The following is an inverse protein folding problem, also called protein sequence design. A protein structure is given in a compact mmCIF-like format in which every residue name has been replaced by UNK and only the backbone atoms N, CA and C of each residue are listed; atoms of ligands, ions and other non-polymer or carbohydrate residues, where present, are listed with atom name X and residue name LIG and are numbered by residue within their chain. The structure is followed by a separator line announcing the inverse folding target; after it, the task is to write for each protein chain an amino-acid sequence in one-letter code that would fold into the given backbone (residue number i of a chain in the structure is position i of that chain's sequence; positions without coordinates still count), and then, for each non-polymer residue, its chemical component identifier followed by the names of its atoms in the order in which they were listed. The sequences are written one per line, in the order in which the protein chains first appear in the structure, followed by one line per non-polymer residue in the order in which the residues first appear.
data_IF_886506350193
#
_entry.id   IF_886506350193
#
_cell.length_a   1.000
_cell.length_b   1.000
_cell.length_c   1.000
_cell.angle_alpha   90.00
_cell.angle_beta   90.00
_cell.angle_gamma   90.00
#
_symmetry.space_group_name_H-M   'P 1'
#
loop_
_entity.id
_entity.type
_entity.pdbx_description
1 polymer ?
#
# COMPACT_ATOMS: atom_id res chain seq x y z
N UNK A 1 8.75 5.45 28.96
CA UNK A 1 7.61 4.73 28.70
C UNK A 1 7.90 3.59 28.36
N UNK A 2 6.34 2.42 29.21
CA UNK A 2 6.44 0.88 28.08
C UNK A 2 5.30 0.68 28.17
N UNK A 3 4.42 0.67 27.12
CA UNK A 3 3.30 0.47 26.55
C UNK A 3 2.93 -1.16 25.85
N UNK A 4 2.23 -1.62 25.79
CA UNK A 4 1.53 -3.00 24.88
C UNK A 4 0.69 -2.79 24.68
N UNK A 5 0.11 -2.70 23.57
CA UNK A 5 -1.55 -2.52 22.80
C UNK A 5 -1.71 -3.97 22.46
N UNK A 6 -2.66 -4.30 22.97
CA UNK A 6 -3.04 -5.93 22.03
C UNK A 6 -4.24 -5.38 21.41
N UNK A 7 -4.84 -6.50 20.04
CA UNK A 7 -5.74 -6.56 19.39
C UNK A 7 -6.05 -8.21 19.67
N UNK A 8 -7.07 -8.70 20.37
CA UNK A 8 -8.00 -9.81 19.81
C UNK A 8 -8.96 -9.76 19.13
N UNK A 9 -9.17 -9.85 18.02
CA UNK A 9 -10.47 -9.41 17.10
C UNK A 9 -11.92 -10.54 17.22
N UNK A 10 -11.33 -11.50 17.97
CA UNK A 10 -12.62 -12.43 17.94
C UNK A 10 -13.09 -12.79 19.21
N UNK A 11 -12.51 -11.59 20.88
CA UNK A 11 -12.92 -11.24 21.49
C UNK A 11 -13.60 -9.58 21.53
N UNK A 12 -13.36 -9.17 20.30
CA UNK A 12 -13.97 -7.73 19.87
C UNK A 12 -13.14 -6.72 21.00
N UNK A 13 -11.71 -7.21 21.33
CA UNK A 13 -11.09 -6.56 22.26
C UNK A 13 -9.57 -5.97 21.00
N UNK A 14 -9.75 -4.20 21.13
CA UNK A 14 -8.76 -3.52 20.29
C UNK A 14 -7.76 -2.67 20.53
N UNK A 15 -7.00 -2.58 20.27
CA UNK A 15 -5.82 -1.55 21.20
C UNK A 15 -5.48 -1.65 22.51
N UNK A 16 -5.96 -2.56 23.05
CA UNK A 16 -6.15 -2.56 24.89
C UNK A 16 -4.80 -2.60 25.40
N UNK A 17 -4.31 -2.06 26.20
CA UNK A 17 -3.38 -2.23 26.76
C UNK A 17 -3.01 -3.01 27.79
N UNK A 18 -2.21 -3.64 27.75
CA UNK A 18 -1.87 -4.98 28.51
C UNK A 18 -0.66 -5.19 29.10
N UNK A 19 0.18 -3.94 29.16
CA UNK A 19 1.20 -3.91 29.72
C UNK A 19 1.73 -4.59 31.44
N UNK A 20 -0.07 -4.81 31.85
CA UNK A 20 0.29 -4.96 33.91
C UNK A 20 -0.29 -6.55 33.60
N UNK A 21 -0.74 -6.95 32.92
CA UNK A 21 -1.22 -8.08 32.50
C UNK A 21 -0.28 -9.29 32.32
N UNK A 22 1.01 -8.97 32.10
CA UNK A 22 2.25 -9.90 32.09
C UNK A 22 2.77 -10.28 33.22
N UNK A 23 2.41 -9.84 34.50
CA UNK A 23 2.89 -10.33 35.69
C UNK A 23 2.88 -11.51 36.29
N UNK A 24 1.64 -12.04 36.09
CA UNK A 24 1.24 -13.68 36.23
C UNK A 24 1.84 -14.47 35.02
N UNK A 25 2.76 -14.08 34.39
CA UNK A 25 3.34 -15.55 33.40
C UNK A 25 4.84 -15.05 33.78
N UNK A 26 5.41 -14.75 34.51
CA UNK A 26 7.18 -14.39 34.36
C UNK A 26 7.61 -15.73 35.12
N UNK A 27 6.76 -16.80 35.28
CA UNK A 27 7.54 -17.57 35.62
C UNK A 27 7.19 -19.03 34.91
N UNK A 28 7.15 -18.87 33.14
CA UNK A 28 7.55 -19.91 32.48
C UNK A 28 8.76 -20.63 32.74
N UNK A 29 9.03 -21.54 32.24
CA UNK A 29 10.19 -22.54 32.00
C UNK A 29 10.71 -22.18 30.56
N UNK A 30 10.01 -21.53 29.62
CA UNK A 30 10.74 -21.42 28.16
C UNK A 30 9.90 -20.34 27.80
N UNK A 31 10.45 -19.19 26.90
CA UNK A 31 9.87 -18.01 26.33
C UNK A 31 10.76 -18.14 24.84
N UNK A 32 9.67 -18.05 24.02
CA UNK A 32 10.04 -17.51 22.51
C UNK A 32 10.63 -15.91 22.84
N UNK A 33 11.79 -15.77 21.79
CA UNK A 33 12.66 -14.69 22.37
C UNK A 33 12.33 -14.19 21.09
N UNK A 34 12.19 -12.53 21.06
CA UNK A 34 12.08 -11.53 19.61
C UNK A 34 13.50 -10.62 20.64
N UNK A 35 14.72 -11.00 19.78
CA UNK A 35 15.95 -10.20 19.71
C UNK A 35 15.55 -8.75 19.17
N UNK A 36 16.05 -7.85 19.33
CA UNK A 36 15.35 -6.37 18.46
C UNK A 36 16.93 -5.76 19.01
N UNK A 37 17.64 -5.18 17.66
CA UNK A 37 18.80 -4.51 17.84
C UNK A 37 18.69 -2.85 17.26
N UNK A 38 18.52 -2.08 17.91
CA UNK A 38 18.32 -1.01 17.39
C UNK A 38 19.44 0.12 16.79
N UNK A 39 20.94 -0.72 16.92
CA UNK A 39 21.93 -0.10 16.00
C UNK A 39 22.64 -0.77 14.80
N UNK A 40 21.50 -1.28 14.53
CA UNK A 40 21.29 -2.17 13.06
C UNK A 40 19.58 -1.26 12.11
N UNK A 41 20.38 -0.17 11.39
CA UNK A 41 19.19 0.36 11.29
C UNK A 41 18.97 0.26 9.66
N UNK A 42 17.93 -0.64 8.98
CA UNK A 42 17.78 -0.99 7.52
C UNK A 42 17.23 0.53 6.94
N UNK A 43 16.31 0.41 6.15
CA UNK A 43 15.56 0.92 5.51
C UNK A 43 14.71 2.28 6.11
N UNK A 44 14.59 3.40 5.87
CA UNK A 44 13.43 4.32 6.30
C UNK A 44 12.00 3.74 5.84
N UNK A 45 10.89 4.07 6.82
CA UNK A 45 9.44 3.97 6.27
C UNK A 45 8.52 5.20 5.41
N UNK A 46 8.22 5.45 4.66
CA UNK A 46 7.90 6.31 4.16
C UNK A 46 6.52 6.33 4.60
N UNK A 47 5.69 4.93 4.85
CA UNK A 47 4.49 4.69 5.75
C UNK A 47 3.51 4.27 4.90
N UNK A 48 2.22 4.51 5.87
CA UNK A 48 1.01 3.06 5.63
C UNK A 48 -0.22 4.31 4.59
N UNK A 49 -0.81 3.38 3.60
CA UNK A 49 -2.05 4.42 2.90
C UNK A 49 -2.83 3.12 2.82
N UNK A 50 -3.72 3.75 1.72
CA UNK A 50 -4.99 3.12 1.04
C UNK A 50 -5.19 3.77 -0.48
N UNK A 51 -6.09 3.01 -1.31
CA UNK A 51 -6.60 3.67 -2.72
C UNK A 51 -7.46 4.40 -2.86
N UNK A 52 -7.25 5.57 -3.20
CA UNK A 52 -8.85 6.41 -3.88
C UNK A 52 -9.35 6.05 -4.92
N UNK A 53 -9.88 4.94 -5.18
CA UNK A 53 -10.49 4.49 -6.22
C UNK A 53 -12.15 5.24 -6.21
N UNK A 54 -12.75 5.40 -7.69
CA UNK A 54 -14.06 5.90 -8.24
C UNK A 54 -14.82 5.16 -7.03
N UNK A 55 -14.92 4.06 -6.73
CA UNK A 55 -15.83 3.19 -6.15
C UNK A 55 -15.10 3.36 -4.41
N UNK A 56 -14.51 3.85 -4.14
CA UNK A 56 -14.70 3.99 -2.71
C UNK A 56 -14.91 5.01 -2.17
N UNK A 57 -14.85 6.24 -3.32
CA UNK A 57 -15.09 7.70 -3.19
C UNK A 57 -16.66 7.71 -3.20
N UNK A 58 -17.37 6.95 -4.25
CA UNK A 58 -18.67 6.50 -4.58
C UNK A 58 -19.55 6.32 -2.93
N UNK A 59 -18.94 5.39 -3.01
CA UNK A 59 -19.75 4.52 -1.20
C UNK A 59 -19.55 5.62 -0.38
N UNK A 60 -18.38 6.00 -0.36
CA UNK A 60 -17.81 7.47 0.93
C UNK A 60 -19.22 8.75 0.61
N UNK A 61 -19.17 8.96 -0.75
CA UNK A 61 -20.76 10.15 -0.69
C UNK A 61 -21.87 9.72 -0.50
N UNK A 62 -22.11 8.02 -0.80
CA UNK A 62 -23.64 7.95 -0.62
C UNK A 62 -24.14 7.60 0.89
N UNK A 63 -22.67 7.25 1.49
CA UNK A 63 -23.07 7.03 3.13
C UNK A 63 -23.66 8.36 3.76
N UNK A 64 -24.01 8.14 4.74
CA UNK A 64 -24.78 9.13 5.37
C UNK A 64 -23.34 10.34 6.26
N UNK A 65 -23.51 11.44 6.28
CA UNK A 65 -22.78 12.33 7.15
C UNK A 65 -21.88 11.99 8.11
N UNK A 66 -22.77 11.28 9.16
CA UNK A 66 -21.71 10.90 10.14
C UNK A 66 -20.93 9.63 9.81
N UNK A 67 -21.22 8.99 8.63
CA UNK A 67 -20.40 7.90 8.43
C UNK A 67 -19.28 8.40 7.37
N UNK A 68 -19.85 9.19 6.56
CA UNK A 68 -18.75 9.87 5.90
C UNK A 68 -17.59 10.40 6.85
N UNK A 69 -17.46 11.25 7.90
CA UNK A 69 -16.80 11.86 8.63
C UNK A 69 -15.70 10.41 9.59
N UNK A 70 -16.56 9.79 9.89
CA UNK A 70 -16.45 8.44 10.51
C UNK A 70 -15.42 7.70 9.47
N UNK A 71 -15.39 7.72 8.91
CA UNK A 71 -14.23 7.05 7.90
C UNK A 71 -12.72 7.81 7.71
N UNK A 72 -13.12 9.18 7.56
CA UNK A 72 -12.08 10.60 7.39
C UNK A 72 -11.44 9.86 8.87
N UNK A 73 -11.89 10.53 9.73
CA UNK A 73 -11.42 10.56 11.54
C UNK A 73 -10.84 8.93 11.59
N UNK A 74 -11.35 7.85 11.20
CA UNK A 74 -10.01 6.96 11.41
C UNK A 74 -9.19 6.36 10.49
N UNK A 75 -8.91 6.96 9.35
CA UNK A 75 -7.77 6.66 8.24
C UNK A 75 -7.04 7.97 8.97
N UNK A 76 -7.56 9.07 9.15
CA UNK A 76 -6.53 10.08 8.67
C UNK A 76 -6.66 10.92 10.09
N UNK A 77 -7.45 10.61 10.84
CA UNK A 77 -7.35 11.51 12.30
C UNK A 77 -6.41 11.12 13.46
N UNK A 78 -6.34 12.06 14.16
CA UNK A 78 -5.03 11.49 15.17
C UNK A 78 -5.47 10.38 15.92
N UNK A 79 -6.59 9.80 15.83
CA UNK A 79 -7.00 8.96 17.19
C UNK A 79 -7.17 7.53 16.09
N UNK A 80 -7.05 7.74 14.62
CA UNK A 80 -7.34 6.75 13.45
C UNK A 80 -6.07 6.22 13.00
N UNK A 81 -6.13 5.15 12.01
CA UNK A 81 -4.64 4.75 11.11
C UNK A 81 -3.50 6.08 11.12
N UNK A 82 -3.68 6.89 10.81
CA UNK A 82 -2.74 8.28 10.76
C UNK A 82 -2.32 8.28 9.41
N UNK A 83 -2.99 7.85 8.20
CA UNK A 83 -2.59 7.42 7.01
C UNK A 83 -1.95 8.46 6.45
N UNK A 84 -0.76 8.10 5.82
CA UNK A 84 0.18 9.81 4.66
C UNK A 84 0.13 9.24 3.89
N UNK A 85 0.08 7.83 2.91
CA UNK A 85 0.24 7.56 1.61
C UNK A 85 -1.45 7.51 0.86
N UNK A 86 -1.19 8.18 -0.08
CA UNK A 86 -2.83 7.48 -0.83
C UNK A 86 -2.34 7.07 -2.48
N UNK A 87 -3.12 6.00 -3.03
CA UNK A 87 -2.99 5.68 -4.20
C UNK A 87 -4.15 5.79 -4.75
N UNK A 88 -4.12 6.43 -6.44
CA UNK A 88 -5.30 6.97 -7.18
C UNK A 88 -4.99 6.15 -8.39
N UNK A 89 -5.80 6.19 -9.20
CA UNK A 89 -5.62 5.44 -11.02
C UNK A 89 -5.37 6.98 -11.39
N UNK A 90 -5.03 6.67 -12.20
CA UNK A 90 -5.02 7.49 -13.81
C UNK A 90 -5.74 6.97 -14.61
N UNK A 91 -7.05 7.82 -15.00
CA UNK A 91 -8.63 7.18 -15.18
C UNK A 91 -8.88 6.51 -14.92
N UNK A 92 -10.05 5.58 -15.71
CA UNK A 92 -10.43 4.19 -14.77
C UNK A 92 -9.66 2.66 -14.52
N UNK A 93 -10.08 2.02 -13.65
CA UNK A 93 -9.97 0.90 -13.56
C UNK A 93 -11.16 -0.07 -12.46
N UNK A 94 -10.67 -1.49 -12.52
CA UNK A 94 -11.79 -2.17 -12.28
C UNK A 94 -13.17 -1.85 -10.83
N UNK A 95 -12.55 -0.87 -10.25
CA UNK A 95 -12.99 -0.27 -8.99
C UNK A 95 -13.55 1.20 -9.71
N UNK A 96 -13.91 1.09 -10.99
CA UNK A 96 -14.40 2.55 -11.15
C UNK A 96 -16.26 2.13 -11.53
N UNK A 97 -17.04 3.17 -11.81
CA UNK A 97 -18.50 2.94 -12.25
C UNK A 97 -18.38 2.36 -13.30
N UNK A 98 -17.59 2.44 -14.01
CA UNK A 98 -17.36 2.32 -15.89
C UNK A 98 -15.92 2.83 -16.14
N UNK A 99 -15.73 2.46 -17.51
CA UNK A 99 -14.37 2.24 -18.13
C UNK A 99 -14.57 4.01 -18.74
N UNK A 100 -13.61 4.36 -18.44
CA UNK A 100 -13.34 5.80 -19.11
C UNK A 100 -11.88 6.43 -19.50
N UNK A 101 -11.33 7.05 -20.22
CA UNK A 101 -10.31 7.96 -19.94
C UNK A 101 -10.22 9.44 -19.96
N UNK A 102 -9.36 10.53 -19.74
CA UNK A 102 -9.32 11.30 -19.42
C UNK A 102 -9.89 12.33 -20.86
N UNK A 103 -9.61 12.28 -22.25
CA UNK A 103 -9.54 12.10 -23.39
C UNK A 103 -11.09 11.36 -24.42
N UNK A 104 -11.09 12.25 -25.20
CA UNK A 104 -12.20 11.80 -26.69
C UNK A 104 -11.01 11.03 -27.23
N UNK A 105 -11.84 9.74 -27.74
CA UNK A 105 -11.03 8.92 -28.71
C UNK A 105 -10.85 9.23 -29.78
N UNK A 106 -9.37 8.76 -30.05
CA UNK A 106 -8.90 9.10 -31.06
C UNK A 106 -8.20 10.81 -31.28
N UNK A 107 -8.03 11.41 -30.08
CA UNK A 107 -7.32 13.05 -29.83
C UNK A 107 -6.32 12.43 -29.51
N UNK A 108 -5.73 12.47 -30.20
CA UNK A 108 -3.93 12.60 -30.65
C UNK A 108 -2.99 14.33 -29.93
N UNK A 109 -4.15 14.88 -30.02
CA UNK A 109 -3.31 16.69 -29.67
C UNK A 109 -4.06 16.74 -27.86
N UNK A 110 -4.47 15.81 -27.33
CA UNK A 110 -5.34 16.43 -26.08
C UNK A 110 -5.77 17.66 -25.78
N UNK A 111 -6.27 17.61 -26.62
CA UNK A 111 -6.86 19.26 -26.56
C UNK A 111 -8.75 18.96 -25.74
N UNK A 112 -8.86 17.51 -25.83
CA UNK A 112 -10.38 17.17 -24.80
C UNK A 112 -9.74 17.12 -23.44
N UNK A 113 -8.64 17.14 -23.06
CA UNK A 113 -8.13 16.05 -21.87
C UNK A 113 -8.69 17.20 -20.95
N UNK A 114 -9.78 16.03 -20.12
CA UNK A 114 -10.27 16.62 -18.59
C UNK A 114 -10.14 16.03 -17.53
N UNK A 115 -9.89 16.50 -16.21
CA UNK A 115 -10.34 15.97 -15.13
C UNK A 115 -11.66 15.68 -14.38
N UNK A 116 -12.82 16.46 -15.24
CA UNK A 116 -14.27 17.02 -14.79
C UNK A 116 -14.71 15.71 -14.22
N UNK A 117 -14.34 14.36 -14.36
CA UNK A 117 -14.96 13.01 -13.40
C UNK A 117 -14.38 12.77 -12.12
N UNK A 118 -12.77 13.14 -12.04
CA UNK A 118 -12.46 12.83 -10.82
C UNK A 118 -12.74 14.47 -10.23
N UNK A 119 -13.03 15.43 -10.56
CA UNK A 119 -14.59 15.98 -9.65
C UNK A 119 -15.52 16.40 -8.89
N UNK A 120 -16.10 14.71 -9.77
CA UNK A 120 -17.08 14.06 -8.92
C UNK A 120 -17.13 13.85 -7.62
N UNK A 121 -16.21 12.56 -7.23
CA UNK A 121 -15.91 11.76 -6.59
C UNK A 121 -14.77 11.87 -5.81
N UNK A 122 -13.71 11.50 -6.55
CA UNK A 122 -12.57 11.70 -6.12
C UNK A 122 -11.47 12.23 -5.59
N UNK A 123 -11.69 13.28 -6.11
CA UNK A 123 -10.87 14.81 -5.82
C UNK A 123 -11.89 15.54 -4.56
N UNK A 124 -12.83 15.55 -4.31
CA UNK A 124 -13.64 15.70 -3.21
C UNK A 124 -12.80 14.66 -2.25
N UNK A 125 -13.33 13.48 -1.78
CA UNK A 125 -12.85 12.53 -1.22
C UNK A 125 -11.52 12.52 -0.80
N UNK A 126 -10.26 12.95 -1.81
CA UNK A 126 -9.26 12.73 -1.13
C UNK A 126 -8.73 14.29 -0.37
N UNK A 127 -9.48 15.50 -0.97
CA UNK A 127 -9.78 16.93 -0.12
C UNK A 127 -10.32 16.92 1.32
N UNK A 128 -11.31 15.91 1.54
CA UNK A 128 -11.71 15.91 3.08
C UNK A 128 -10.31 14.71 3.43
N UNK A 129 -9.43 14.02 3.21
CA UNK A 129 -8.57 13.25 3.76
C UNK A 129 -7.41 14.25 4.15
N UNK A 130 -6.76 15.11 2.85
CA UNK A 130 -6.29 16.12 3.46
C UNK A 130 -6.44 17.35 4.68
N UNK A 131 -7.53 17.43 4.64
CA UNK A 131 -7.82 18.29 5.78
C UNK A 131 -7.43 17.86 7.33
N UNK A 132 -7.22 16.33 7.07
CA UNK A 132 -6.85 16.04 8.45
C UNK A 132 -4.80 15.30 7.97
N UNK A 133 -5.02 14.61 6.90
CA UNK A 133 -3.11 14.95 6.71
C UNK A 133 -3.29 15.55 5.56
N UNK A 134 -2.34 16.90 6.35
CA UNK A 134 -1.97 17.60 4.76
C UNK A 134 -1.06 17.11 3.82
N UNK A 135 0.23 16.50 5.32
CA UNK A 135 1.33 15.55 4.50
C UNK A 135 1.07 14.30 3.60
N UNK A 136 0.02 14.11 3.09
CA UNK A 136 -0.59 13.03 2.42
C UNK A 136 0.03 13.00 0.96
N UNK A 137 1.17 12.33 1.15
CA UNK A 137 1.69 11.84 -0.17
C UNK A 137 0.82 10.99 -1.36
N UNK A 138 1.05 10.86 -2.69
CA UNK A 138 0.39 10.58 -3.27
C UNK A 138 1.09 10.01 -4.63
N UNK A 139 0.59 8.44 -4.70
CA UNK A 139 0.89 7.71 -5.87
C UNK A 139 -0.23 7.51 -6.89
N UNK A 140 0.16 7.49 -8.32
CA UNK A 140 -0.81 7.38 -9.81
C UNK A 140 -0.34 5.97 -10.20
N UNK A 141 -1.11 4.90 -10.61
CA UNK A 141 -0.91 4.38 -11.87
C UNK A 141 -1.79 4.26 -12.60
N UNK A 142 -1.41 3.82 -13.93
CA UNK A 142 -2.18 3.81 -15.03
C UNK A 142 -2.96 2.25 -15.31
N UNK A 143 -4.47 2.08 -15.43
CA UNK A 143 -4.17 0.52 -15.57
C UNK A 143 -3.98 0.15 -17.28
N UNK A 144 -4.97 1.28 -18.60
CA UNK A 144 -4.66 1.18 -19.83
C UNK A 144 -4.25 2.28 -20.16
N UNK A 145 -3.61 2.48 -21.14
CA UNK A 145 -3.64 3.59 -22.30
C UNK A 145 -4.63 3.81 -22.87
N UNK A 146 -5.42 4.96 -23.55
CA UNK A 146 -6.70 5.11 -24.40
C UNK A 146 -6.26 4.05 -25.77
N UNK A 147 -8.03 3.53 -26.01
CA UNK A 147 -7.91 2.48 -26.95
C UNK A 147 -7.35 2.28 -28.06
N UNK A 148 -7.49 3.44 -28.75
CA UNK A 148 -7.18 4.06 -30.06
C UNK A 148 -5.50 4.04 -29.89
N UNK A 149 -4.51 3.96 -28.54
CA UNK A 149 -3.06 4.17 -28.66
C UNK A 149 -2.76 2.14 -28.56
N UNK A 150 -3.34 1.42 -28.11
CA UNK A 150 -3.42 -0.10 -28.29
C UNK A 150 -3.66 -1.20 -29.15
N UNK A 151 -2.79 -1.86 -28.73
CA UNK A 151 -2.97 -2.80 -30.36
C UNK A 151 -4.17 -3.62 -30.36
N UNK A 152 -4.76 -3.78 -29.64
CA UNK A 152 -6.27 -4.49 -29.13
C UNK A 152 -7.49 -3.51 -29.39
N UNK A 153 -7.18 -2.39 -29.28
CA UNK A 153 -8.05 -0.67 -29.35
C UNK A 153 -9.21 -1.01 -28.28
N UNK A 154 -8.86 -1.59 -27.39
CA UNK A 154 -9.89 -1.87 -26.09
C UNK A 154 -9.16 -1.38 -25.14
N UNK A 155 -9.68 -1.05 -23.88
CA UNK A 155 -9.03 -0.71 -22.48
C UNK A 155 -8.75 -1.48 -21.70
N UNK A 156 -9.57 -2.94 -21.85
CA UNK A 156 -9.55 -4.07 -21.19
C UNK A 156 -8.77 -5.17 -21.94
N UNK A 157 -9.02 -6.55 -21.98
CA UNK A 157 -8.10 -7.76 -22.35
C UNK A 157 -6.97 -7.21 -23.00
N UNK A 158 -5.89 -6.93 -22.03
CA UNK A 158 -4.59 -6.55 -22.23
C UNK A 158 -4.36 -5.72 -23.02
N UNK A 159 -3.70 -6.35 -24.24
CA UNK A 159 -3.00 -5.00 -25.87
C UNK A 159 -1.66 -5.06 -25.18
N UNK A 160 -1.19 -3.76 -25.69
CA UNK A 160 -0.26 -3.21 -26.16
C UNK A 160 -0.27 -1.98 -26.71
N UNK A 161 0.75 -1.00 -25.71
CA UNK A 161 0.53 0.47 -26.33
C UNK A 161 1.47 0.14 -27.61
N UNK A 162 1.19 0.95 -28.17
CA UNK A 162 1.95 0.78 -29.98
C UNK A 162 2.99 1.32 -29.87
N UNK A 163 4.54 1.56 -30.11
CA UNK A 163 5.60 2.15 -30.63
C UNK A 163 5.20 3.57 -30.31
N UNK A 164 4.83 3.76 -31.55
CA UNK A 164 4.72 5.45 -32.30
C UNK A 164 3.71 5.97 -31.17
N UNK A 165 2.70 5.72 -30.25
CA UNK A 165 2.33 6.43 -29.33
C UNK A 165 2.83 6.85 -27.60
N UNK A 166 4.29 6.17 -27.84
CA UNK A 166 4.87 6.68 -26.18
C UNK A 166 5.43 7.72 -26.38
N UNK A 167 5.63 8.48 -27.13
CA UNK A 167 5.56 10.06 -26.70
C UNK A 167 4.30 10.82 -26.11
N UNK A 168 3.05 10.53 -27.08
CA UNK A 168 1.74 10.85 -26.73
C UNK A 168 1.13 10.36 -25.69
N UNK A 169 1.82 8.69 -24.93
CA UNK A 169 1.02 8.53 -23.74
C UNK A 169 2.43 9.43 -22.84
N UNK A 170 3.62 9.52 -23.06
CA UNK A 170 4.08 10.28 -21.65
C UNK A 170 3.53 11.64 -21.93
N UNK A 171 3.02 12.46 -22.82
CA UNK A 171 2.62 13.59 -22.87
C UNK A 171 1.10 13.62 -22.00
N UNK A 172 0.61 12.98 -22.12
CA UNK A 172 -0.65 12.47 -21.64
C UNK A 172 -0.59 12.37 -19.97
N UNK A 173 0.35 11.66 -19.37
CA UNK A 173 0.86 11.45 -18.00
C UNK A 173 1.69 12.95 -17.72
N UNK A 174 2.27 13.22 -18.31
CA UNK A 174 2.47 14.30 -17.72
C UNK A 174 1.74 15.63 -17.91
N UNK A 175 0.65 15.67 -18.12
CA UNK A 175 -0.85 16.57 -18.68
C UNK A 175 -1.34 16.05 -17.47
N UNK A 176 -1.74 15.23 -16.92
CA UNK A 176 -2.28 14.52 -16.10
C UNK A 176 -1.29 15.03 -14.53
N UNK A 177 -0.27 15.02 -14.57
CA UNK A 177 0.77 15.47 -13.00
C UNK A 177 0.49 16.70 -12.47
N UNK A 178 0.23 17.23 -14.19
CA UNK A 178 0.42 19.34 -14.54
C UNK A 178 -1.31 19.42 -13.76
N UNK A 179 -2.32 19.11 -14.43
CA UNK A 179 -3.43 19.39 -14.05
C UNK A 179 -3.85 18.70 -12.59
N UNK A 180 -3.06 17.68 -11.93
CA UNK A 180 -3.44 17.21 -10.49
C UNK A 180 -2.71 18.87 -9.44
N UNK A 181 -1.46 19.02 -10.01
CA UNK A 181 -0.70 19.76 -9.44
C UNK A 181 -1.39 21.26 -9.73
N UNK A 182 -2.13 21.56 -10.53
CA UNK A 182 -3.10 23.02 -10.63
C UNK A 182 -4.30 22.81 -9.42
N UNK A 183 -4.54 21.40 -9.41
CA UNK A 183 -5.94 21.46 -8.11
C UNK A 183 -5.51 21.16 -6.70
N UNK A 184 -4.13 21.36 -6.21
CA UNK A 184 -3.71 21.44 -5.30
C UNK A 184 -2.68 20.03 -4.82
N UNK A 185 -2.93 19.07 -5.86
CA UNK A 185 -2.65 17.51 -5.34
C UNK A 185 -1.62 16.78 -6.75
N UNK A 186 -0.25 17.69 -5.74
CA UNK A 186 0.72 16.84 -6.16
C UNK A 186 0.67 15.17 -6.16
N UNK A 187 1.49 14.75 -7.57
CA UNK A 187 1.46 13.14 -7.28
C UNK A 187 3.16 13.01 -7.48
N UNK A 188 3.43 12.36 -6.54
CA UNK A 188 5.02 12.42 -5.63
C UNK A 188 5.70 10.96 -6.70
N UNK A 189 4.44 9.89 -6.92
CA UNK A 189 4.59 8.56 -7.03
C UNK A 189 4.19 8.28 -8.33
N UNK A 190 4.80 7.97 -9.82
CA UNK A 190 3.94 7.21 -10.33
C UNK A 190 4.11 6.00 -11.62
N UNK A 191 3.37 5.00 -11.04
CA UNK A 191 3.78 3.64 -11.60
C UNK A 191 3.73 3.97 -13.40
N UNK A 192 4.79 2.95 -13.67
CA UNK A 192 4.50 3.25 -15.38
C UNK A 192 3.50 2.55 -16.06
N UNK A 193 2.79 1.56 -14.94
CA UNK A 193 1.87 0.56 -15.51
C UNK A 193 1.32 -0.53 -14.31
N UNK A 194 -0.11 -0.31 -13.80
CA UNK A 194 -0.65 -1.28 -13.19
C UNK A 194 -0.52 -2.75 -13.59
N UNK A 195 0.28 -3.52 -12.83
CA UNK A 195 0.16 -4.65 -13.57
C UNK A 195 0.45 -5.61 -14.59
N UNK A 196 1.64 -5.10 -15.58
CA UNK A 196 2.36 -4.98 -16.77
C UNK A 196 2.41 -6.26 -17.57
N UNK A 197 2.15 -7.24 -16.92
CA UNK A 197 2.41 -8.93 -17.09
C UNK A 197 0.93 -9.46 -16.99
N UNK A 198 -0.27 -8.57 -16.47
CA UNK A 198 -1.36 -9.03 -16.07
C UNK A 198 -2.33 -8.61 -17.21
N UNK A 199 -3.64 -9.61 -17.77
CA UNK A 199 -4.30 -10.01 -19.04
C UNK A 199 -6.22 -9.84 -18.25
N UNK A 200 -6.34 -9.06 -18.18
CA UNK A 200 -7.58 -8.79 -17.27
C UNK A 200 -9.08 -8.84 -17.99
N UNK A 201 -10.12 -8.80 -17.63
CA UNK A 201 -11.47 -8.73 -18.34
C UNK A 201 -12.09 -6.80 -18.05
N UNK A 202 -11.06 -6.16 -17.63
CA UNK A 202 -11.07 -4.85 -17.07
C UNK A 202 -9.63 -4.56 -17.83
N UNK A 203 -9.57 -3.12 -17.29
CA UNK A 203 -8.53 -2.31 -18.04
C UNK A 203 -7.32 -2.87 -17.46
N UNK A 204 -6.53 -3.15 -18.61
CA UNK A 204 -5.46 -3.84 -18.56
C UNK A 204 -4.29 -3.52 -19.70
N UNK A 205 -2.49 -3.49 -19.75
CA UNK A 205 -1.99 -3.29 -20.85
C UNK A 205 -0.75 -3.66 -20.57
N UNK A 206 -0.40 -4.33 -21.64
CA UNK A 206 1.38 -5.41 -21.43
C UNK A 206 2.20 -4.65 -21.98
N UNK A 207 3.15 -4.44 -20.96
CA UNK A 207 4.78 -4.16 -20.74
C UNK A 207 5.56 -5.05 -20.33
N UNK A 208 6.36 -5.81 -21.68
CA UNK A 208 7.60 -6.70 -20.94
C UNK A 208 8.92 -5.54 -20.33
N UNK A 209 9.39 -6.37 -19.54
CA UNK A 209 10.34 -5.25 -19.05
C UNK A 209 10.84 -4.68 -19.73
N UNK A 210 11.95 -5.20 -20.76
CA UNK A 210 11.91 -4.00 -21.98
C UNK A 210 11.15 -3.12 -22.66
N UNK A 211 9.73 -3.05 -22.64
CA UNK A 211 8.93 -1.99 -22.98
C UNK A 211 9.04 -0.95 -21.76
N UNK A 212 8.66 -1.52 -20.68
CA UNK A 212 8.90 -0.54 -19.61
C UNK A 212 9.80 0.52 -19.57
N UNK A 213 10.99 -0.34 -19.27
CA UNK A 213 12.31 0.58 -19.42
C UNK A 213 12.50 1.19 -20.83
N UNK A 214 11.79 1.44 -21.94
CA UNK A 214 11.97 2.03 -22.91
C UNK A 214 10.73 3.38 -23.40
N UNK A 215 9.70 3.18 -22.68
CA UNK A 215 9.05 3.71 -21.92
C UNK A 215 9.39 5.27 -20.94
N UNK A 216 10.20 3.98 -20.38
CA UNK A 216 10.63 5.04 -18.67
C UNK A 216 11.81 5.96 -19.59
N UNK A 217 12.36 5.64 -20.13
CA UNK A 217 13.35 6.32 -21.20
C UNK A 217 13.04 7.44 -21.70
N UNK A 218 11.48 7.25 -22.47
CA UNK A 218 10.98 8.60 -22.95
C UNK A 218 10.18 9.36 -22.15
N UNK A 219 9.76 8.87 -21.08
CA UNK A 219 9.13 9.78 -20.34
C UNK A 219 9.42 10.60 -18.84
N UNK A 220 10.99 9.85 -18.38
CA UNK A 220 11.98 10.23 -17.20
C UNK A 220 12.47 12.05 -17.79
N UNK A 221 13.23 11.77 -19.22
CA UNK A 221 13.64 13.20 -19.37
C UNK A 221 11.97 14.46 -20.10
N UNK A 222 11.40 14.19 -20.30
CA UNK A 222 9.93 14.93 -20.51
C UNK A 222 9.70 15.23 -19.30
N UNK A 223 9.65 14.40 -18.27
CA UNK A 223 9.34 15.07 -16.48
C UNK A 223 10.65 16.14 -16.18
N UNK A 224 11.91 15.64 -16.69
CA UNK A 224 12.63 16.73 -16.36
C UNK A 224 12.05 18.87 -17.22
N UNK A 225 12.21 18.03 -18.48
CA UNK A 225 12.02 19.09 -19.67
C UNK A 225 10.68 20.04 -19.16
N UNK A 226 9.64 19.48 -18.74
CA UNK A 226 8.74 19.69 -17.97
C UNK A 226 8.13 20.19 -16.43
N UNK A 227 9.19 20.67 -15.73
CA UNK A 227 9.27 20.92 -14.28
C UNK A 227 8.94 19.61 -13.46
N UNK A 228 8.67 18.84 -13.72
CA UNK A 228 8.07 17.70 -13.05
C UNK A 228 9.02 16.83 -12.29
N UNK A 229 10.18 17.06 -12.01
CA UNK A 229 11.53 16.17 -12.25
C UNK A 229 11.93 15.41 -10.19
N UNK A 230 10.60 15.83 -9.89
CA UNK A 230 10.33 15.44 -8.53
C UNK A 230 9.53 14.29 -8.56
N UNK A 231 8.83 13.77 -9.70
CA UNK A 231 7.85 12.85 -9.37
C UNK A 231 9.30 11.83 -9.85
N UNK A 232 8.77 10.66 -8.82
CA UNK A 232 9.10 9.36 -8.56
C UNK A 232 8.65 8.13 -9.64
N UNK A 233 9.54 7.93 -10.48
CA UNK A 233 9.17 6.64 -11.47
C UNK A 233 8.97 5.02 -10.56
N UNK A 234 8.58 4.64 -10.40
CA UNK A 234 7.72 2.95 -10.22
C UNK A 234 7.61 2.43 -11.50
N UNK A 235 8.62 1.09 -11.05
CA UNK A 235 8.27 -0.15 -12.40
C UNK A 235 7.78 -1.50 -11.46
N UNK A 236 7.86 -2.18 -12.08
CA UNK A 236 7.19 -3.51 -11.81
C UNK A 236 5.35 -3.18 -11.35
N UNK A 237 5.05 -2.86 -10.04
CA UNK A 237 3.85 -2.83 -10.17
C UNK A 237 2.81 -4.12 -10.13
N UNK A 238 3.25 -4.94 -9.15
CA UNK A 238 2.65 -6.02 -9.86
C UNK A 238 3.47 -7.23 -8.71
N UNK A 239 3.04 -8.19 -8.89
CA UNK A 239 3.58 -9.56 -7.76
C UNK A 239 4.84 -9.88 -7.64
N UNK A 240 5.00 -10.19 -6.51
CA UNK A 240 6.73 -10.83 -6.24
C UNK A 240 7.67 -11.80 -6.96
N UNK A 241 6.61 -12.72 -7.93
CA UNK A 241 7.00 -13.76 -8.54
C UNK A 241 7.92 -12.93 -9.70
N UNK A 242 7.40 -12.06 -10.10
CA UNK A 242 8.16 -11.35 -11.42
C UNK A 242 9.45 -10.32 -11.36
N UNK A 243 9.78 -10.51 -9.70
CA UNK A 243 10.93 -9.57 -9.32
C UNK A 243 11.85 -10.03 -10.14
N UNK A 244 12.54 -11.10 -9.81
CA UNK A 244 13.35 -12.22 -10.88
C UNK A 244 13.80 -11.39 -12.49
N UNK A 245 12.93 -11.49 -13.25
CA UNK A 245 12.84 -10.96 -14.32
C UNK A 245 13.02 -10.08 -14.71
N UNK A 246 12.24 -8.79 -13.82
CA UNK A 246 12.11 -7.41 -14.29
C UNK A 246 13.60 -6.73 -13.90
N UNK A 247 14.06 -7.37 -12.63
CA UNK A 247 15.22 -6.79 -11.97
C UNK A 247 16.59 -7.42 -13.19
N UNK A 248 16.19 -8.81 -13.35
CA UNK A 248 17.04 -9.16 -14.48
C UNK A 248 17.62 -7.85 -15.52
N UNK A 249 16.64 -7.57 -16.15
CA UNK A 249 16.47 -6.40 -17.15
C UNK A 249 16.93 -5.31 -16.93
N UNK A 250 16.06 -4.69 -15.82
CA UNK A 250 16.64 -2.95 -15.30
C UNK A 250 18.13 -3.16 -14.81
N UNK A 251 18.71 -3.91 -14.42
CA UNK A 251 19.73 -3.90 -13.65
C UNK A 251 20.98 -3.85 -14.89
N UNK A 252 20.86 -4.21 -16.24
CA UNK A 252 21.47 -4.10 -17.25
C UNK A 252 21.80 -2.74 -17.84
N UNK A 253 20.78 -2.06 -17.80
CA UNK A 253 20.21 -0.66 -18.47
C UNK A 253 20.59 1.00 -17.27
N UNK A 254 21.74 1.34 -16.96
CA UNK A 254 22.56 2.10 -16.03
C UNK A 254 21.46 3.71 -16.61
N UNK A 255 21.39 3.89 -17.67
CA UNK A 255 20.03 4.92 -17.96
C UNK A 255 19.19 5.07 -17.96
N UNK A 256 18.17 3.86 -17.76
CA UNK A 256 17.03 3.46 -17.27
C UNK A 256 16.94 4.06 -15.51
N UNK A 257 17.73 2.95 -15.10
CA UNK A 257 17.81 3.03 -13.72
C UNK A 257 17.81 4.64 -13.01
N UNK A 258 18.61 5.54 -13.79
CA UNK A 258 18.76 6.84 -13.60
C UNK A 258 17.37 7.76 -13.19
N UNK A 259 16.35 7.05 -14.41
CA UNK A 259 14.94 7.74 -14.38
C UNK A 259 14.05 6.50 -13.36
N UNK A 260 14.62 5.73 -12.83
CA UNK A 260 13.60 4.97 -12.04
C UNK A 260 13.86 5.11 -10.62
N UNK A 261 12.94 5.51 -9.48
CA UNK A 261 13.51 5.66 -8.52
C UNK A 261 12.98 4.38 -7.42
N UNK A 262 11.70 3.47 -7.79
CA UNK A 262 11.41 1.81 -7.18
C UNK A 262 10.53 0.88 -7.92
N UNK A 263 11.16 0.05 -7.24
CA UNK A 263 9.71 -0.97 -7.60
C UNK A 263 8.89 -1.72 -6.48
N UNK A 264 7.67 -1.42 -7.23
CA UNK A 264 6.27 -1.41 -6.72
C UNK A 264 5.65 -2.65 -6.98
N UNK A 265 5.34 -3.25 -5.12
CA UNK A 265 4.83 -4.81 -5.35
C UNK A 265 3.64 -5.21 -4.66
N UNK A 266 3.42 -6.20 -5.15
CA UNK A 266 1.71 -6.73 -4.97
C UNK A 266 1.77 -8.15 -4.26
N UNK A 267 0.53 -8.70 -3.90
CA UNK A 267 0.82 -10.27 -3.33
C UNK A 267 -0.06 -10.94 -3.46
N UNK A 268 -0.91 -10.82 -4.88
CA UNK A 268 -2.06 -11.96 -5.13
C UNK A 268 -1.29 -13.09 -5.72
N UNK A 269 -0.34 -13.56 -5.99
CA UNK A 269 0.21 -14.51 -6.09
C UNK A 269 1.04 -15.31 -4.99
N UNK A 270 1.48 -14.53 -4.74
CA UNK A 270 2.68 -15.62 -3.80
C UNK A 270 2.90 -14.27 -2.09
N UNK A 271 3.46 -15.30 -1.32
CA UNK A 271 4.34 -14.81 0.20
C UNK A 271 5.71 -14.61 0.00
N UNK A 272 6.22 -14.62 -1.22
CA UNK A 272 7.76 -15.01 -1.30
C UNK A 272 8.39 -13.63 -1.49
N UNK A 273 8.82 -13.73 -0.29
CA UNK A 273 8.93 -12.40 0.59
C UNK A 273 10.73 -12.34 0.19
N UNK A 274 11.74 -13.39 -0.18
CA UNK A 274 12.71 -13.68 -0.25
C UNK A 274 13.49 -12.66 -1.56
N UNK A 275 12.20 -13.04 -2.59
CA UNK A 275 12.29 -12.18 -3.41
C UNK A 275 12.37 -10.64 -3.62
N UNK A 276 11.89 -9.78 -2.86
CA UNK A 276 12.15 -8.89 -2.24
C UNK A 276 13.52 -7.63 -1.95
N UNK A 277 14.14 -9.18 -0.99
CA UNK A 277 15.32 -8.72 -0.57
C UNK A 277 16.53 -8.51 -2.55
N UNK A 278 16.12 -9.14 -3.51
CA UNK A 278 17.13 -9.30 -4.32
C UNK A 278 16.76 -7.67 -5.31
N UNK A 279 15.80 -7.00 -5.51
CA UNK A 279 16.05 -5.84 -5.68
C UNK A 279 17.19 -4.70 -5.32
N UNK A 280 17.31 -4.78 -4.32
CA UNK A 280 18.29 -3.89 -3.23
C UNK A 280 19.39 -4.80 -3.71
N UNK A 281 19.83 -6.22 -3.72
CA UNK A 281 21.03 -6.77 -3.98
C UNK A 281 21.88 -6.67 -5.85
N UNK A 282 20.79 -6.68 -6.40
CA UNK A 282 20.58 -6.20 -8.02
C UNK A 282 21.17 -4.63 -7.95
N UNK A 283 20.26 -3.95 -7.66
CA UNK A 283 20.37 -2.51 -8.16
C UNK A 283 20.52 -1.59 -6.35
N UNK A 284 21.07 -1.52 -5.77
CA UNK A 284 21.34 -0.82 -4.56
C UNK A 284 20.05 0.60 -4.19
N UNK A 285 20.64 1.05 -5.06
CA UNK A 285 20.08 2.46 -5.34
C UNK A 285 18.12 2.46 -5.54
N UNK A 286 17.73 1.33 -5.88
CA UNK A 286 16.25 1.63 -5.89
C UNK A 286 15.92 1.35 -4.68
N UNK A 287 14.35 1.53 -4.67
CA UNK A 287 13.78 1.89 -3.63
C UNK A 287 12.61 0.74 -3.97
N UNK A 288 11.77 -0.07 -2.59
CA UNK A 288 10.73 -0.98 -2.84
C UNK A 288 9.37 -0.84 -2.15
N UNK A 289 8.37 -0.20 -2.69
CA UNK A 289 7.39 0.13 -2.20
C UNK A 289 6.17 -0.78 -2.53
N UNK A 290 4.87 -1.39 -1.16
CA UNK A 290 4.75 -2.08 -1.09
C UNK A 290 2.89 -1.50 -1.86
N UNK A 291 2.58 -1.31 -3.20
CA UNK A 291 1.60 -0.45 -3.82
C UNK A 291 0.30 -0.85 -3.79
N UNK A 292 -0.08 -1.97 -3.58
CA UNK A 292 -1.73 -2.69 -3.76
C UNK A 292 -1.63 -4.29 -3.06
N UNK A 293 -2.83 -4.26 -2.34
CA UNK A 293 -3.11 -5.47 -1.81
C UNK A 293 -4.55 -5.70 -1.38
N UNK A 294 -5.28 -6.72 -1.40
CA UNK A 294 -6.03 -6.71 -1.15
C UNK A 294 -7.09 -8.50 -0.55
N UNK A 295 -7.85 -8.46 0.15
CA UNK A 295 -8.67 -9.79 0.45
C UNK A 295 -9.47 -10.01 -1.29
N UNK A 296 -9.59 -11.11 -2.04
CA UNK A 296 -10.10 -11.39 -2.71
C UNK A 296 -11.38 -12.35 -2.81
N UNK A 297 -12.50 -12.18 -3.63
CA UNK A 297 -13.52 -13.23 -3.50
C UNK A 297 -14.87 -12.12 -2.69
N UNK A 298 -14.90 -11.16 -2.59
CA UNK A 298 -15.78 -10.52 -1.91
C UNK A 298 -15.45 -9.84 -0.29
N UNK A 299 -16.38 -9.80 0.41
CA UNK A 299 -16.41 -9.07 1.56
C UNK A 299 -16.03 -10.08 1.92
N UNK A 300 -15.57 -10.18 3.06
CA UNK A 300 -14.79 -11.04 4.94
C UNK A 300 -15.09 -10.80 6.33
N UNK A 301 -16.72 -10.42 6.14
CA UNK A 301 -16.62 -10.00 7.56
C UNK A 301 -16.63 -11.01 8.84
N UNK A 302 -15.86 -10.47 10.04
CA UNK A 302 -15.82 -11.36 11.01
C UNK A 302 -14.58 -12.28 11.01
N UNK A 303 -14.12 -12.37 9.93
CA UNK A 303 -12.88 -13.32 9.50
C UNK A 303 -11.85 -12.53 10.28
N UNK A 304 -10.39 -13.21 11.27
CA UNK A 304 -9.55 -13.12 11.54
C UNK A 304 -7.98 -13.28 10.47
N UNK A 305 -8.41 -14.26 9.38
CA UNK A 305 -7.56 -14.55 8.50
C UNK A 305 -7.13 -13.44 7.82
N UNK A 306 -8.32 -12.21 7.66
CA UNK A 306 -7.68 -11.19 6.86
C UNK A 306 -6.61 -10.38 7.58
N UNK A 307 -6.70 -10.38 8.59
CA UNK A 307 -6.45 -9.58 9.65
C UNK A 307 -4.76 -9.83 9.91
N UNK A 308 -5.05 -11.15 9.38
CA UNK A 308 -3.29 -12.27 9.45
C UNK A 308 -2.70 -11.86 8.39
N UNK A 309 -3.25 -12.43 6.97
CA UNK A 309 -2.67 -11.89 6.17
C UNK A 309 -2.02 -10.52 5.46
N UNK A 310 -2.80 -9.60 6.11
CA UNK A 310 -2.47 -8.20 6.12
C UNK A 310 -0.92 -7.68 6.87
N UNK A 311 -1.34 -8.72 8.41
CA UNK A 311 0.22 -8.31 9.20
C UNK A 311 1.39 -9.05 8.44
N UNK A 312 1.46 -10.23 8.27
CA UNK A 312 2.29 -11.63 8.07
C UNK A 312 2.71 -10.45 6.45
N UNK A 313 1.89 -9.81 5.56
CA UNK A 313 2.65 -9.54 4.58
C UNK A 313 3.36 -8.25 4.82
N UNK A 314 2.84 -7.29 5.93
CA UNK A 314 3.67 -6.05 6.09
C UNK A 314 4.75 -6.38 6.33
N UNK A 315 5.03 -7.34 7.63
CA UNK A 315 6.09 -8.02 8.17
C UNK A 315 7.09 -8.27 7.11
N UNK A 316 6.91 -9.83 6.34
CA UNK A 316 7.36 -10.09 6.05
C UNK A 316 8.58 -9.08 4.61
N UNK A 317 7.37 -8.27 3.96
CA UNK A 317 7.76 -7.07 3.10
C UNK A 317 8.91 -6.07 3.70
N UNK A 318 8.49 -5.55 5.40
CA UNK A 318 8.90 -4.45 5.76
C UNK A 318 10.74 -5.14 6.21
N UNK A 319 10.61 -6.43 6.59
CA UNK A 319 11.60 -6.71 7.04
C UNK A 319 12.62 -7.33 6.02
N UNK A 320 12.48 -7.10 4.77
CA UNK A 320 12.94 -7.13 3.38
C UNK A 320 13.56 -5.98 2.70
N UNK A 321 13.13 -4.80 3.36
CA UNK A 321 13.79 -3.51 2.27
C UNK A 321 12.14 -2.96 2.08
N UNK A 322 11.40 -3.31 2.38
CA UNK A 322 10.44 -2.63 1.50
C UNK A 322 10.12 -1.44 2.37
N UNK A 323 9.55 -0.06 2.20
CA UNK A 323 9.40 1.24 2.57
C UNK A 323 8.11 2.15 3.24
N UNK A 324 7.04 1.30 2.48
CA UNK A 324 5.56 1.87 2.47
C UNK A 324 4.67 0.37 2.18
N UNK A 325 3.56 1.03 2.66
CA UNK A 325 2.38 0.16 2.49
C UNK A 325 1.37 0.60 2.30
N UNK A 326 0.57 0.34 1.01
CA UNK A 326 -0.89 1.10 0.58
C UNK A 326 -1.20 -0.28 0.39
N UNK A 327 -2.95 0.04 1.18
CA UNK A 327 -3.91 -1.04 1.08
C UNK A 327 -4.59 -0.34 -0.08
N UNK A 328 -5.44 -1.48 -0.58
CA UNK A 328 -6.29 -1.29 -1.90
C UNK A 328 -7.31 -0.31 -1.57
N UNK A 329 -8.44 -0.53 -1.91
CA UNK A 329 -10.24 0.03 -2.02
C UNK A 329 -10.16 0.69 -0.49
N UNK A 330 -10.06 2.14 0.08
CA UNK A 330 -10.15 2.79 1.65
C UNK A 330 -11.39 2.22 2.35
N UNK A 331 -12.43 2.01 1.37
CA UNK A 331 -13.68 1.49 1.69
C UNK A 331 -14.71 1.26 1.17
N UNK A 332 -15.25 -0.01 0.90
CA UNK A 332 -16.54 -0.59 -0.20
C UNK A 332 -17.69 -0.85 0.51
N UNK A 333 -18.89 -1.05 -0.22
CA UNK A 333 -20.39 -1.95 -0.16
C UNK A 333 -19.84 -3.16 0.56
N UNK A 334 -21.37 -3.51 1.26
CA UNK A 334 -21.65 -4.78 1.50
C UNK A 334 -21.57 -5.76 0.80
N UNK A 335 -21.41 -5.63 -0.56
CA UNK A 335 -20.65 -6.34 -1.66
C UNK A 335 -19.18 -6.65 -2.32
N UNK A 336 -18.53 -5.39 -1.30
CA UNK A 336 -17.43 -5.10 -1.85
C UNK A 336 -17.44 -4.65 -3.44
N UNK A 337 -18.02 -4.01 -3.67
CA UNK A 337 -17.60 -3.36 -4.87
C UNK A 337 -18.44 -1.20 -4.22
N UNK A 338 -18.63 -0.75 -5.31
CA UNK A 338 -19.10 -1.37 -7.22
C UNK A 338 -18.10 -1.72 -7.62
N UNK A 339 -18.10 -2.55 -8.83
CA UNK A 339 -16.54 -2.89 -9.67
C UNK A 339 -17.67 -2.89 -10.97
N UNK A 340 -17.32 -2.18 -11.84
CA UNK A 340 -17.86 -2.64 -13.24
C UNK A 340 -17.66 -3.85 -14.03
N UNK A 341 -17.39 -4.96 -13.61
CA UNK A 341 -16.99 -5.98 -14.00
C UNK A 341 -17.11 -7.39 -12.85
N UNK A 342 -17.41 -7.08 -11.80
CA UNK A 342 -17.88 -7.67 -10.69
C UNK A 342 -16.79 -8.73 -9.81
N UNK A 343 -15.38 -7.46 -10.33
CA UNK A 343 -14.87 -8.32 -9.16
C UNK A 343 -14.34 -7.41 -7.99
N UNK A 344 -15.44 -7.94 -7.25
CA UNK A 344 -15.26 -8.17 -5.85
C UNK A 344 -14.35 -8.36 -5.02
N UNK A 345 -13.83 -7.59 -4.31
CA UNK A 345 -12.89 -7.25 -2.55
C UNK A 345 -13.18 -6.90 -1.44
N UNK A 346 -12.47 -7.14 -0.35
CA UNK A 346 -13.04 -6.50 0.88
C UNK A 346 -12.02 -5.54 1.23
N UNK A 347 -12.24 -4.85 1.91
CA UNK A 347 -11.97 -3.11 2.29
C UNK A 347 -11.47 -3.70 4.09
N UNK A 348 -10.82 -2.62 4.57
CA UNK A 348 -10.92 -2.67 6.23
C UNK A 348 -11.82 -1.87 6.60
N UNK A 349 -12.47 -1.02 5.93
CA UNK A 349 -13.74 -0.68 6.01
C UNK A 349 -15.44 -0.80 5.30
N UNK A 350 -16.12 -1.70 5.50
CA UNK A 350 -17.35 -1.82 4.58
C UNK A 350 -18.89 -0.56 5.59
N UNK A 351 -19.22 -0.14 4.72
CA UNK A 351 -20.61 0.24 4.69
C UNK A 351 -21.58 -0.75 4.35
N UNK A 352 -22.03 -0.87 5.14
CA UNK A 352 -23.25 -1.89 5.82
C UNK A 352 -24.54 -1.53 5.96
N UNK A 353 -25.63 -1.49 5.32
CA UNK A 353 -27.18 -1.00 6.31
C UNK A 353 -26.75 0.18 6.85
N UNK A 354 -26.38 1.37 6.19
CA UNK A 354 -26.37 2.63 6.91
C UNK A 354 -25.23 2.82 8.36
N UNK A 355 -24.57 1.89 8.41
CA UNK A 355 -23.44 1.80 9.06
C UNK A 355 -22.05 1.79 8.75
N UNK A 356 -20.73 1.45 9.70
CA UNK A 356 -20.02 1.27 8.95
C UNK A 356 -19.11 0.34 9.83
N UNK A 357 -18.73 -0.73 9.24
CA UNK A 357 -18.31 -2.03 9.90
C UNK A 357 -16.50 -1.94 9.83
N UNK A 358 -15.78 -2.51 10.60
CA UNK A 358 -14.21 -2.45 10.67
C UNK A 358 -14.08 -3.77 10.58
N UNK A 359 -13.06 -4.28 10.01
CA UNK A 359 -12.92 -5.67 9.23
C UNK A 359 -11.54 -5.56 10.15
N UNK A 360 -11.06 -6.85 10.56
CA UNK A 360 -9.68 -7.39 11.30
C UNK A 360 -8.73 -6.72 10.80
N UNK A 361 -8.65 -6.67 9.08
CA UNK A 361 -7.38 -5.70 8.62
C UNK A 361 -7.36 -4.07 8.97
N UNK A 362 -8.37 -3.52 9.36
CA UNK A 362 -8.31 -2.34 9.72
C UNK A 362 -7.78 -2.03 11.18
N UNK A 363 -7.27 -3.14 11.95
CA UNK A 363 -7.59 -3.18 13.35
C UNK A 363 -5.74 -3.64 13.21
N UNK A 364 -5.52 -4.49 12.28
CA UNK A 364 -4.57 -5.00 12.25
C UNK A 364 -3.38 -3.91 11.13
N UNK A 365 -3.46 -3.27 10.05
CA UNK A 365 -2.66 -2.50 9.70
C UNK A 365 -2.42 -1.17 11.09
N UNK A 366 -3.47 -0.92 11.85
CA UNK A 366 -3.14 0.29 12.75
C UNK A 366 -2.44 -0.45 13.78
N UNK A 367 -1.80 -1.42 14.06
CA UNK A 367 -0.79 -1.88 14.38
C UNK A 367 0.49 -1.77 14.10
N UNK A 368 0.40 -1.46 13.06
CA UNK A 368 1.74 -0.81 12.27
C UNK A 368 1.48 1.04 11.77
N UNK A 369 0.56 1.58 11.24
CA UNK A 369 0.65 2.83 10.71
C UNK A 369 0.25 3.89 12.41
N UNK A 370 -0.33 3.19 13.38
CA UNK A 370 -0.62 4.50 14.25
C UNK A 370 0.72 4.59 15.08
N UNK A 371 1.62 3.58 15.06
CA UNK A 371 2.80 3.69 16.00
C UNK A 371 4.00 3.55 15.43
N UNK A 372 4.07 3.18 14.35
CA UNK A 372 5.24 3.70 13.10
C UNK A 372 5.07 5.10 12.29
N UNK A 373 5.75 5.83 12.76
CA UNK A 373 5.74 7.07 12.15
C UNK A 373 6.54 7.22 11.01
N UNK A 374 6.13 8.02 9.58
CA UNK A 374 7.67 8.64 9.08
C UNK A 374 8.63 9.12 9.48
N UNK A 375 9.62 8.46 8.55
CA UNK A 375 11.04 8.46 8.68
C UNK A 375 11.51 7.53 9.95
N UNK A 376 10.55 6.39 10.69
CA UNK A 376 11.01 5.75 11.02
C UNK A 376 12.19 4.41 10.43
N UNK A 377 12.78 4.18 10.93
CA UNK A 377 13.85 3.48 10.48
C UNK A 377 13.45 1.56 11.11
N UNK A 378 12.98 0.38 10.16
CA UNK A 378 13.45 -0.91 10.40
C UNK A 378 14.61 -1.07 11.05
N UNK A 379 14.67 -1.71 12.57
CA UNK A 379 15.65 -2.22 12.84
C UNK A 379 15.45 -3.78 12.88
N UNK A 380 16.91 -4.52 12.99
CA UNK A 380 16.73 -6.03 12.87
C UNK A 380 16.36 -6.49 14.04
N UNK A 381 15.64 -7.75 13.74
CA UNK A 381 14.55 -8.22 14.67
C UNK A 381 14.63 -9.48 13.82
N UNK A 382 15.11 -10.53 15.15
CA UNK A 382 15.43 -11.90 15.12
C UNK A 382 14.14 -12.24 16.06
N UNK A 383 13.14 -13.53 15.73
CA UNK A 383 12.63 -14.14 16.20
C UNK A 383 13.16 -16.08 16.78
N UNK A 384 13.45 -16.30 17.57
CA UNK A 384 13.70 -17.67 18.34
C UNK A 384 13.15 -18.77 17.64
N UNK A 385 11.62 -18.95 17.72
CA UNK A 385 10.93 -19.58 17.18
C UNK A 385 9.88 -19.16 16.04
N UNK A 386 9.27 -19.91 14.88
CA UNK A 386 8.33 -19.91 13.82
C UNK A 386 6.98 -19.55 14.13
N UNK A 387 6.62 -19.37 15.19
CA UNK A 387 5.51 -19.47 16.03
C UNK A 387 4.46 -18.21 15.80
N UNK A 388 6.02 -16.82 15.88
CA UNK A 388 5.63 -15.52 15.90
C UNK A 388 6.05 -14.75 14.85
N UNK A 389 5.28 -13.77 14.13
CA UNK A 389 5.79 -12.86 13.65
C UNK A 389 5.98 -11.48 14.34
N UNK A 390 7.21 -11.03 13.68
CA UNK A 390 7.66 -9.34 14.33
C UNK A 390 8.42 -9.00 13.57
N UNK A 391 8.14 -7.11 13.53
CA UNK A 391 8.64 -6.17 12.89
C UNK A 391 8.81 -5.13 13.76
N UNK A 392 10.39 -4.83 14.26
CA UNK A 392 10.80 -3.58 15.04
C UNK A 392 11.26 -2.60 14.07
N UNK A 393 10.72 -1.04 14.73
CA UNK A 393 11.15 0.38 14.26
C UNK A 393 11.52 1.52 15.08
N UNK A 394 12.60 1.81 14.68
CA UNK A 394 12.67 2.91 15.51
C UNK A 394 12.16 4.15 15.02
N UNK A 395 11.20 4.55 15.77
CA UNK A 395 10.69 6.01 15.11
C UNK A 395 11.85 7.42 15.80
N UNK A 396 11.86 8.21 14.97
CA UNK A 396 12.62 9.52 14.85
C UNK A 396 12.95 10.46 15.99
N UNK A 397 11.45 9.95 17.18
CA UNK A 397 11.64 10.35 18.27
C UNK A 397 12.82 9.48 19.01
N UNK A 398 13.10 8.49 18.65
CA UNK A 398 13.78 8.03 19.91
C UNK A 398 12.88 6.42 20.24
N UNK A 399 11.69 6.20 19.99
CA UNK A 399 10.96 5.47 20.43
C UNK A 399 10.98 4.00 19.86
N UNK A 400 11.43 2.86 19.96
CA UNK A 400 11.48 1.56 19.64
C UNK A 400 9.67 0.93 19.65
N UNK A 401 9.29 0.94 18.54
CA UNK A 401 8.05 -0.35 18.23
C UNK A 401 8.18 -1.62 17.77
N UNK A 402 7.88 -2.39 18.96
CA UNK A 402 8.03 -3.65 18.21
C UNK A 402 6.48 -4.68 17.77
N UNK A 403 6.14 -4.81 16.84
CA UNK A 403 5.28 -5.03 16.47
C UNK A 403 5.19 -7.03 16.28
N UNK A 404 3.88 -7.69 16.91
CA UNK A 404 4.43 -9.59 17.31
C UNK A 404 2.88 -9.86 17.39
N UNK A 405 3.12 -10.50 15.93
CA UNK A 405 1.75 -11.21 15.47
C UNK A 405 1.54 -12.81 15.89
N UNK A 406 0.99 -13.63 16.39
CA UNK A 406 0.40 -14.93 16.71
C UNK A 406 -0.84 -15.67 15.76
N UNK A 407 -0.20 -15.86 14.57
CA UNK A 407 -1.31 -16.78 13.65
C UNK A 407 -1.92 -18.06 14.18
N UNK A 408 -1.00 -18.56 14.71
CA UNK A 408 -1.65 -19.99 15.88
C UNK A 408 -2.25 -19.93 16.53
N UNK A 409 -2.84 -20.97 16.83
CA UNK A 409 -3.56 -21.49 17.77
C UNK A 409 -3.49 -21.75 19.25
N UNK A 410 -2.41 -21.68 19.76
CA UNK A 410 -1.07 -21.61 20.46
C UNK A 410 -1.39 -20.41 21.46
N UNK A 411 -1.42 -20.21 22.39
CA UNK A 411 -1.06 -19.03 23.17
C UNK A 411 0.42 -19.10 23.78
N UNK A 412 1.35 -18.21 23.51
CA UNK A 412 2.98 -17.89 22.91
C UNK A 412 3.12 -16.90 24.69
N UNK A 413 4.09 -17.49 25.39
CA UNK A 413 4.74 -16.26 26.16
C UNK A 413 6.06 -16.18 25.93
N UNK A 414 6.33 -14.75 25.49
CA UNK A 414 7.57 -14.34 25.20
C UNK A 414 8.59 -13.13 25.67
N UNK A 415 9.77 -12.85 25.20
CA UNK A 415 10.19 -12.00 26.25
C UNK A 415 10.97 -11.55 24.78
N UNK A 416 10.73 -10.14 24.27
CA UNK A 416 11.26 -8.94 23.86
C UNK A 416 12.84 -8.35 25.00
N UNK A 417 13.68 -8.96 23.72
CA UNK A 417 14.90 -8.03 24.29
C UNK A 417 15.55 -7.02 23.34
N UNK A 418 15.63 -5.95 24.27
CA UNK A 418 16.14 -4.93 23.62
C UNK A 418 17.56 -4.11 24.20
N UNK A 419 18.33 -4.34 23.82
CA UNK A 419 19.77 -3.57 24.08
C UNK A 419 20.10 -4.96 25.99
N UNK A 420 19.88 -4.10 26.61
CA UNK A 420 20.16 -4.85 28.25
C UNK A 420 18.42 -5.32 28.75
N UNK A 421 17.51 -4.95 28.25
CA UNK A 421 15.97 -4.79 28.90
C UNK A 421 15.60 -5.98 27.77
N UNK A 422 14.83 -6.78 29.11
CA UNK A 422 14.19 -7.75 29.00
C UNK A 422 13.06 -7.87 29.42
N UNK A 423 11.64 -7.42 28.37
CA UNK A 423 10.16 -7.49 28.74
C UNK A 423 9.30 -8.57 28.11
N UNK A 424 9.11 -9.15 29.86
CA UNK A 424 8.23 -10.57 29.16
C UNK A 424 6.50 -10.16 28.72
N UNK A 425 6.24 -10.89 27.61
CA UNK A 425 5.30 -10.99 26.77
C UNK A 425 4.57 -12.16 27.16
N UNK A 426 3.01 -11.78 27.02
CA UNK A 426 2.01 -13.27 26.99
C UNK A 426 1.62 -12.45 25.51
N UNK A 427 1.31 -13.52 24.27
CA UNK A 427 0.26 -13.09 23.08
C UNK A 427 -0.51 -14.69 22.80
N UNK A 428 -1.90 -14.62 23.31
CA UNK A 428 -2.96 -15.12 23.02
C UNK A 428 -3.07 -15.72 21.55
N UNK A 429 -3.01 -16.98 21.18
CA UNK A 429 -3.45 -17.61 19.53
C UNK A 429 -4.51 -15.83 18.75
N UNK A 430 -4.54 -16.10 17.74
CA UNK A 430 -4.74 -15.57 16.92
C UNK A 430 -5.25 -13.79 17.01
N UNK A 431 -3.88 -13.39 17.47
CA UNK A 431 -3.75 -11.65 18.49
C UNK A 431 -2.81 -11.20 17.66
N UNK A 432 -2.69 -10.02 17.84
CA UNK A 432 -1.54 -8.88 17.20
C UNK A 432 -1.14 -8.16 18.19
N UNK A 433 0.15 -7.75 18.61
CA UNK A 433 0.74 -6.82 19.99
C UNK A 433 1.81 -5.72 19.41
N UNK A 434 1.45 -4.52 19.86
CA UNK A 434 2.35 -3.49 19.56
C UNK A 434 2.94 -2.81 20.80
N UNK A 435 4.38 -3.51 21.15
CA UNK A 435 5.53 -2.77 22.15
C UNK A 435 5.65 -1.20 21.80
N UNK A 436 5.21 -0.41 22.83
CA UNK A 436 5.89 1.57 22.62
C UNK A 436 7.16 1.19 23.67
N UNK A 437 8.56 1.75 23.06
CA UNK A 437 9.49 1.18 24.21
C UNK A 437 10.63 2.69 24.31
N UNK A 438 10.17 3.65 25.23
CA UNK A 438 10.80 4.62 25.02
C UNK A 438 12.25 4.01 26.12
N UNK A 439 13.45 5.24 25.89
CA UNK A 439 15.04 4.75 25.82
C UNK A 439 14.91 4.86 27.92
#
# INVERSE_FOLDING_TARGET
MIKCFQTDYLKNEYFVDVTNKFKSHQHKDSFTTVLVNPNFKKQQILGFGGAFTESASYVYYNANEKIQKEIIEKYFGKQGLRYNLGRMSVHSCDFSLNSYTYIEECDESLNSFTLEREKIYVLPFLSEAKKLQPNLHLMAAPWSPPAFMKTNRKLNEGGKLKEKYYMLWAKYLVKYLKEMKKLGHDIEYLSIQNEPEAVQVWESCIYTPKEAIAFTKVLGPMLQEEGLEKTKLILLDHNRDLIEKWMAEIAKDTEAISWIWGIGIHWYVSEDFEKVVLIKDMVPSLHVIFTEGCQEGGVHLGSIKTGERYARNIIGDFTRGCEGFIDWNLVLDEHGGPNHVGNFCDAPMIVKDGQLILNSSYYYIGHFSKFITPSAFVIDTLVSEKNLLALACLNPTGETVVVICNETDQDTAYQVVLNNRKLNGFIPGHTIQTWCIDE
#
